data_IF_619902096701
#
_entry.id   IF_619902096701
#
_cell.length_a   1.000
_cell.length_b   1.000
_cell.length_c   1.000
_cell.angle_alpha   90.00
_cell.angle_beta   90.00
_cell.angle_gamma   90.00
#
_symmetry.space_group_name_H-M   'P 1'
#
loop_
_entity.id
_entity.type
_entity.pdbx_description
1 polymer ?
#
# COMPACT_ATOMS: atom_id res chain seq x y z
N UNK A 1 9.79 11.58 -16.60
CA UNK A 1 8.85 12.09 -17.78
C UNK A 1 8.02 11.07 -17.68
N UNK A 2 6.58 11.74 -17.73
CA UNK A 2 5.18 11.38 -17.72
C UNK A 2 4.41 11.38 -18.99
N UNK A 3 3.82 10.26 -20.01
CA UNK A 3 3.60 10.93 -21.04
C UNK A 3 2.17 10.61 -20.79
N UNK A 4 1.52 11.52 -20.97
CA UNK A 4 -0.22 11.70 -20.08
C UNK A 4 -1.01 11.92 -21.82
N UNK A 5 -1.01 10.67 -22.10
CA UNK A 5 -2.60 11.14 -23.12
C UNK A 5 -3.79 10.62 -22.52
N UNK A 6 -4.68 12.28 -22.46
CA UNK A 6 -6.16 12.11 -22.04
C UNK A 6 -6.45 11.52 -20.44
N UNK A 7 -5.14 12.41 -19.91
CA UNK A 7 -5.53 12.29 -18.43
C UNK A 7 -5.44 10.53 -17.92
N UNK A 8 -4.99 9.74 -18.64
CA UNK A 8 -4.19 8.39 -18.26
C UNK A 8 -2.64 8.52 -18.50
N UNK A 9 -2.08 7.69 -17.27
CA UNK A 9 -0.42 7.62 -17.60
C UNK A 9 -0.40 6.52 -18.77
N UNK A 10 0.24 6.74 -20.42
CA UNK A 10 0.20 6.11 -21.04
C UNK A 10 1.78 4.97 -20.75
N UNK A 11 1.40 4.05 -20.02
CA UNK A 11 2.67 3.08 -19.87
C UNK A 11 2.77 1.87 -20.87
N UNK A 12 3.72 1.80 -21.59
CA UNK A 12 3.53 0.43 -22.61
C UNK A 12 2.70 -0.21 -21.79
N UNK A 13 2.55 -1.50 -22.87
CA UNK A 13 2.33 -2.84 -22.22
C UNK A 13 3.33 -3.62 -21.97
N UNK A 14 2.50 -4.19 -21.38
CA UNK A 14 3.48 -4.94 -20.37
C UNK A 14 3.91 -4.56 -18.77
N UNK A 15 4.62 -2.78 -18.60
CA UNK A 15 4.66 -2.26 -17.70
C UNK A 15 3.74 -2.27 -16.71
N UNK A 16 4.12 -2.28 -14.99
CA UNK A 16 3.10 -2.94 -14.11
C UNK A 16 3.95 -1.97 -12.87
N UNK A 17 3.58 -1.96 -12.21
CA UNK A 17 3.75 -1.12 -10.76
C UNK A 17 4.19 -3.02 -10.02
N UNK A 18 5.89 -2.99 -10.14
CA UNK A 18 6.37 -3.53 -9.12
C UNK A 18 7.64 -3.49 -8.59
N UNK A 19 7.49 -2.35 -7.54
CA UNK A 19 8.80 -2.05 -6.99
C UNK A 19 9.13 -3.01 -5.95
N UNK A 20 10.19 -2.64 -5.95
CA UNK A 20 11.41 -2.98 -4.83
C UNK A 20 10.74 -2.53 -3.18
N UNK A 21 11.14 -3.81 -2.87
CA UNK A 21 11.66 -3.33 -0.66
C UNK A 21 12.00 -1.93 -0.94
N UNK A 22 13.05 -1.40 -1.29
CA UNK A 22 13.99 -0.10 -1.03
C UNK A 22 13.22 0.76 -1.29
N UNK A 23 12.75 0.44 -3.03
CA UNK A 23 11.60 1.26 -3.44
C UNK A 23 10.26 2.13 -2.65
N UNK A 24 9.63 1.16 -1.87
CA UNK A 24 8.81 0.86 -1.21
C UNK A 24 8.99 1.74 -0.17
N UNK A 25 10.19 1.73 0.63
CA UNK A 25 10.34 2.51 1.81
C UNK A 25 11.00 4.09 1.46
N UNK A 26 12.20 3.69 0.46
CA UNK A 26 12.76 4.70 0.44
C UNK A 26 11.92 6.49 -0.57
N UNK A 27 11.49 5.48 -1.41
CA UNK A 27 10.50 6.52 -2.01
C UNK A 27 8.97 6.23 -1.30
N UNK A 28 8.54 5.41 -1.54
CA UNK A 28 6.95 5.91 -1.18
C UNK A 28 6.91 6.30 -0.20
N UNK A 29 6.88 5.02 1.03
CA UNK A 29 6.53 5.68 2.29
C UNK A 29 7.30 6.73 2.57
N UNK A 30 8.78 7.04 2.35
CA UNK A 30 9.57 8.38 3.29
C UNK A 30 8.85 9.55 2.48
N UNK A 31 8.52 9.53 1.29
CA UNK A 31 7.69 10.99 0.39
C UNK A 31 6.10 11.11 1.60
N UNK A 32 5.67 9.78 1.59
CA UNK A 32 4.47 10.11 2.55
C UNK A 32 4.18 10.62 3.35
N UNK A 33 5.63 10.39 4.34
CA UNK A 33 5.66 10.46 6.39
C UNK A 33 5.92 12.08 5.62
N UNK A 34 6.90 12.11 4.74
CA UNK A 34 7.49 13.98 4.56
C UNK A 34 6.36 14.51 3.75
N UNK A 35 5.34 14.40 3.41
CA UNK A 35 4.22 14.61 2.83
C UNK A 35 4.53 15.36 1.55
N UNK A 36 5.54 14.95 0.88
CA UNK A 36 5.85 15.18 -0.33
C UNK A 36 5.13 14.47 -1.16
N UNK A 37 5.65 15.42 -2.35
CA UNK A 37 4.44 14.87 -3.60
C UNK A 37 5.32 13.11 -4.23
N UNK A 38 3.88 11.94 -4.46
CA UNK A 38 4.55 11.10 -5.12
C UNK A 38 4.66 11.04 -6.47
N UNK A 39 4.90 10.36 -7.66
CA UNK A 39 5.07 11.07 -9.16
C UNK A 39 3.70 9.98 -9.47
N UNK A 40 3.70 8.94 -8.91
CA UNK A 40 2.87 7.71 -9.23
C UNK A 40 1.39 7.42 -7.97
N UNK A 41 0.45 7.97 -8.23
CA UNK A 41 -0.84 7.65 -7.21
C UNK A 41 -1.49 6.36 -7.47
N UNK A 42 -0.32 5.13 -6.88
CA UNK A 42 -0.69 4.20 -7.47
C UNK A 42 -0.98 3.42 -5.57
N UNK A 43 -0.34 4.01 -4.61
CA UNK A 43 -0.77 3.39 -3.34
C UNK A 43 -1.73 4.24 -2.66
N UNK A 44 -3.26 3.66 -2.09
CA UNK A 44 -4.46 4.07 -1.57
C UNK A 44 -3.91 4.40 -0.27
N UNK A 45 -4.50 5.25 0.87
CA UNK A 45 -4.76 5.58 2.14
C UNK A 45 -5.85 4.84 2.23
N UNK A 46 -5.38 3.90 3.27
CA UNK A 46 -6.89 2.95 3.70
C UNK A 46 -6.56 1.96 5.49
N UNK A 47 -7.73 2.49 5.73
CA UNK A 47 -7.22 1.53 7.12
C UNK A 47 -7.52 0.02 6.96
N UNK A 48 -6.16 -0.60 7.14
CA UNK A 48 -6.30 -1.66 7.03
C UNK A 48 -6.76 -2.69 7.94
N UNK A 49 -7.20 -2.25 9.03
CA UNK A 49 -7.91 -2.85 10.70
C UNK A 49 -9.50 -2.57 10.44
N UNK A 50 -9.97 -1.42 9.46
CA UNK A 50 -10.92 -1.36 8.82
C UNK A 50 -11.41 -2.36 7.84
N UNK A 51 -10.58 -3.03 7.65
CA UNK A 51 -10.97 -4.04 6.07
C UNK A 51 -10.34 -4.83 5.95
N UNK A 52 -11.76 -6.05 5.58
CA UNK A 52 -11.55 -7.45 5.47
C UNK A 52 -10.55 -7.70 4.33
N UNK A 53 -9.91 -8.96 4.46
CA UNK A 53 -9.15 -9.36 3.37
C UNK A 53 -9.92 -9.73 2.06
N UNK A 54 -10.97 -9.88 1.15
CA UNK A 54 -11.45 -10.01 0.91
C UNK A 54 -12.10 -8.62 -0.56
N UNK A 55 -11.98 -7.71 0.78
CA UNK A 55 -12.49 -6.21 0.29
C UNK A 55 -11.42 -5.59 -0.54
N UNK A 56 -9.79 -6.07 -0.03
CA UNK A 56 -8.64 -5.51 -0.39
C UNK A 56 -8.73 -5.08 -2.16
N UNK A 57 -8.85 -6.34 -2.71
CA UNK A 57 -8.53 -6.91 -4.38
C UNK A 57 -9.58 -5.57 -4.53
N UNK A 58 -10.77 -5.11 -4.10
CA UNK A 58 -11.90 -3.84 -4.53
C UNK A 58 -11.48 -2.48 -4.44
N UNK A 59 -10.94 -2.24 -2.96
CA UNK A 59 -10.27 -0.97 -2.73
C UNK A 59 -8.83 -0.55 -3.05
N UNK A 60 -8.16 -1.25 -3.49
CA UNK A 60 -6.96 -1.50 -3.84
C UNK A 60 -6.42 -1.47 -4.99
N UNK A 61 -7.18 -1.58 -5.99
CA UNK A 61 -7.41 -2.14 -7.71
C UNK A 61 -6.31 -0.80 -8.01
N UNK A 62 -5.77 -0.96 -9.34
CA UNK A 62 -4.96 0.14 -9.73
C UNK A 62 -4.88 -0.33 -11.23
N UNK A 63 -5.49 0.45 -12.22
CA UNK A 63 -6.01 0.80 -13.45
C UNK A 63 -7.13 -0.84 -13.39
N UNK A 64 -7.01 -1.13 -14.89
CA UNK A 64 -8.02 -1.84 -15.28
C UNK A 64 -7.13 -3.35 -15.54
N UNK A 65 -5.94 -3.57 -15.68
CA UNK A 65 -4.49 -4.86 -15.57
C UNK A 65 -4.70 -5.67 -14.94
N UNK A 66 -4.62 -6.84 -14.83
CA UNK A 66 -4.25 -7.91 -13.83
C UNK A 66 -3.25 -7.89 -12.83
N UNK A 67 -3.54 -7.71 -11.76
CA UNK A 67 -3.12 -7.24 -10.17
C UNK A 67 -2.96 -8.75 -9.45
N UNK A 68 -1.67 -8.95 -8.94
CA UNK A 68 -1.39 -10.20 -8.03
C UNK A 68 -1.40 -9.33 -6.42
N UNK A 69 -0.72 -8.37 -6.67
CA UNK A 69 -0.25 -7.52 -5.21
C UNK A 69 -0.89 -6.48 -5.59
N UNK A 70 -1.26 -6.44 -3.87
CA UNK A 70 -1.88 -4.57 -3.64
C UNK A 70 -1.09 -3.74 -2.30
N UNK A 71 -0.75 -2.30 -2.60
CA UNK A 71 0.15 -1.73 -2.09
C UNK A 71 -1.07 -0.92 -1.26
N UNK A 72 -0.84 -0.41 0.02
CA UNK A 72 -1.82 0.72 0.74
C UNK A 72 -0.92 1.21 1.57
N UNK A 73 -1.33 2.06 2.32
CA UNK A 73 -0.91 2.91 3.11
C UNK A 73 -1.70 2.99 4.26
N UNK A 74 -1.36 2.48 5.34
CA UNK A 74 -2.38 2.38 6.83
C UNK A 74 -1.75 2.93 7.63
N UNK A 75 -2.81 3.91 8.86
CA UNK A 75 -2.03 4.27 10.08
C UNK A 75 -1.46 3.03 10.84
N UNK A 76 -1.02 3.16 11.33
CA UNK A 76 -0.29 2.21 12.23
C UNK A 76 -0.97 2.05 13.93
N UNK A 77 -2.02 1.67 13.77
CA UNK A 77 -2.83 1.44 14.79
C UNK A 77 -1.92 1.24 16.12
N UNK A 78 -2.22 1.49 17.66
CA UNK A 78 -1.82 0.94 18.88
C UNK A 78 -3.05 -0.09 19.50
N UNK A 79 -2.89 -1.44 19.90
CA UNK A 79 -3.56 -2.10 20.35
C UNK A 79 -3.62 -1.61 22.17
N UNK A 80 -3.46 -1.09 22.61
CA UNK A 80 -3.35 -0.53 24.01
C UNK A 80 -2.20 1.02 23.91
N UNK A 81 -3.15 2.25 24.05
CA UNK A 81 -2.51 3.80 24.15
C UNK A 81 -1.06 3.81 25.01
N UNK A 82 -0.58 2.94 25.50
CA UNK A 82 0.80 3.17 26.57
C UNK A 82 1.85 1.84 25.52
N UNK A 83 1.27 1.11 24.97
CA UNK A 83 1.63 -0.15 24.48
C UNK A 83 2.84 0.17 23.09
N UNK A 84 3.52 -1.04 22.58
CA UNK A 84 4.21 -1.07 21.22
C UNK A 84 3.73 -2.01 20.37
N UNK A 85 2.33 -2.64 20.96
CA UNK A 85 1.39 -3.97 20.32
C UNK A 85 0.55 -3.22 19.53
N UNK A 86 0.80 -3.59 18.00
CA UNK A 86 0.10 -3.12 17.07
C UNK A 86 -1.32 -4.11 17.16
N UNK A 87 -2.40 -3.13 16.49
CA UNK A 87 -3.47 -3.42 16.43
C UNK A 87 -3.88 -4.41 14.97
N UNK A 88 -4.16 -5.20 15.34
CA UNK A 88 -4.23 -6.28 14.06
C UNK A 88 -5.90 -7.08 14.14
N UNK A 89 -6.98 -6.11 14.75
CA UNK A 89 -8.33 -6.64 14.79
C UNK A 89 -9.04 -6.39 13.80
N UNK A 90 -9.26 -7.50 12.69
CA UNK A 90 -10.79 -6.50 11.63
C UNK A 90 -11.96 -6.90 12.67
N UNK A 91 -13.05 -6.48 11.46
CA UNK A 91 -14.36 -6.49 12.29
C UNK A 91 -15.20 -8.11 12.17
N UNK A 92 -14.22 -9.14 10.96
CA UNK A 92 -14.63 -10.36 11.27
C UNK A 92 -12.94 -11.25 11.75
N UNK A 93 -11.99 -11.15 12.46
CA UNK A 93 -11.14 -11.37 12.56
C UNK A 93 -9.85 -10.64 13.03
N UNK A 94 -8.59 -10.72 12.87
CA UNK A 94 -7.28 -10.43 13.12
C UNK A 94 -6.17 -11.23 12.06
N UNK A 95 -5.69 -10.15 11.91
CA UNK A 95 -4.04 -10.13 10.90
C UNK A 95 -2.77 -10.90 11.86
N UNK A 96 -2.24 -12.12 11.81
CA UNK A 96 -1.33 -13.05 12.54
C UNK A 96 -0.45 -12.90 11.50
N UNK A 97 0.82 -12.04 12.19
CA UNK A 97 2.30 -12.31 11.87
C UNK A 97 2.59 -13.86 11.40
N UNK A 98 3.24 -13.64 10.85
CA UNK A 98 4.17 -14.91 10.17
C UNK A 98 5.49 -14.38 9.67
N UNK A 99 6.85 -15.28 10.04
CA UNK A 99 8.29 -14.75 9.46
C UNK A 99 8.78 -14.15 10.91
N UNK A 100 10.11 -13.54 10.39
CA UNK A 100 10.59 -12.77 10.85
C UNK A 100 10.76 -11.41 10.75
N UNK A 101 10.62 -9.99 11.43
CA UNK A 101 11.03 -8.81 10.35
C UNK A 101 12.04 -8.81 9.67
N UNK A 102 12.58 -8.66 8.47
CA UNK A 102 13.69 -8.09 7.86
C UNK A 102 13.45 -6.81 7.92
N UNK A 103 15.00 -6.58 7.81
CA UNK A 103 15.86 -5.30 7.74
C UNK A 103 15.68 -4.62 6.33
N UNK A 104 15.43 -3.61 5.77
CA UNK A 104 15.21 -3.08 4.47
C UNK A 104 16.37 -2.00 4.83
#
# INVERSE_FOLDING_TARGET
MSIAVNGQSVVPPGFRFHPTEEELLTYYLAKKVALQRIDLDVIRDIDLNKLEPWDIQERCRIGTGPQNDWYLFSHKDKKYPTGTRTNRATAAGFWKATGRDKAI
#
